data_IF_246910852733
#
_entry.id   IF_246910852733
#
_cell.length_a   1.000
_cell.length_b   1.000
_cell.length_c   1.000
_cell.angle_alpha   90.00
_cell.angle_beta   90.00
_cell.angle_gamma   90.00
#
_symmetry.space_group_name_H-M   'P 1'
#
loop_
_entity.id
_entity.type
_entity.pdbx_description
1 polymer ?
#
# COMPACT_ATOMS: atom_id res chain seq x y z
N UNK A 1 -10.88 2.35 -27.01
CA UNK A 1 -9.62 2.80 -25.85
C UNK A 1 -9.38 1.79 -25.14
N UNK A 2 -7.89 1.44 -25.12
CA UNK A 2 -7.47 0.65 -23.97
C UNK A 2 -8.33 0.88 -22.73
N UNK A 3 -7.42 -0.32 -21.83
CA UNK A 3 -8.08 -0.33 -20.57
C UNK A 3 -7.43 0.28 -19.67
N UNK A 4 -5.89 0.69 -20.07
CA UNK A 4 -5.07 2.30 -19.67
C UNK A 4 -5.67 2.99 -19.97
N UNK A 5 -6.34 3.56 -21.38
CA UNK A 5 -6.62 4.64 -21.39
C UNK A 5 -7.96 5.36 -20.46
N UNK A 6 -8.90 4.38 -20.10
CA UNK A 6 -9.92 4.30 -19.27
C UNK A 6 -9.44 4.57 -18.02
N UNK A 7 -8.82 3.90 -17.56
CA UNK A 7 -8.02 4.05 -16.10
C UNK A 7 -7.51 5.30 -16.06
N UNK A 8 -6.50 5.64 -16.71
CA UNK A 8 -6.18 7.24 -16.87
C UNK A 8 -7.29 8.27 -16.72
N UNK A 9 -8.22 8.47 -17.21
CA UNK A 9 -9.24 8.87 -17.67
C UNK A 9 -10.29 8.87 -16.62
N UNK A 10 -10.74 7.75 -15.80
CA UNK A 10 -11.16 7.67 -14.32
C UNK A 10 -10.28 8.80 -13.29
N UNK A 11 -8.85 7.82 -13.16
CA UNK A 11 -8.24 9.10 -11.90
C UNK A 11 -8.62 10.45 -12.77
N UNK A 12 -8.45 10.83 -13.71
CA UNK A 12 -8.68 12.75 -14.09
C UNK A 12 -10.32 13.06 -13.57
N UNK A 13 -11.33 12.21 -13.38
CA UNK A 13 -12.40 12.28 -12.99
C UNK A 13 -12.54 11.77 -11.34
N UNK A 14 -11.50 12.05 -10.50
CA UNK A 14 -11.50 11.84 -9.45
C UNK A 14 -11.90 9.95 -8.92
N UNK A 15 -11.98 9.25 -9.69
CA UNK A 15 -11.85 7.74 -9.31
C UNK A 15 -10.87 7.13 -9.31
N UNK A 16 -10.50 6.53 -8.25
CA UNK A 16 -9.65 5.26 -8.55
C UNK A 16 -9.91 4.01 -8.57
N UNK A 17 -9.21 3.72 -9.84
CA UNK A 17 -9.73 2.44 -10.17
C UNK A 17 -8.26 1.04 -9.83
N UNK A 18 -8.90 0.14 -9.28
CA UNK A 18 -7.69 -1.17 -9.13
C UNK A 18 -8.15 -2.30 -9.57
N UNK A 19 -7.71 -3.29 -9.89
CA UNK A 19 -7.79 -4.33 -10.68
C UNK A 19 -6.98 -5.29 -9.53
N UNK A 20 -8.47 -6.32 -9.01
CA UNK A 20 -7.53 -7.55 -8.11
C UNK A 20 -7.60 -9.00 -8.82
N UNK A 21 -7.01 -9.81 -9.24
CA UNK A 21 -7.31 -10.58 -9.88
C UNK A 21 -8.24 -11.05 -11.01
N UNK A 22 -7.94 -9.94 -11.67
CA UNK A 22 -9.30 -9.82 -12.81
C UNK A 22 -10.60 -8.82 -12.40
N UNK A 23 -10.67 -8.51 -11.04
CA UNK A 23 -12.14 -8.04 -10.91
C UNK A 23 -11.56 -5.98 -10.70
N UNK A 24 -12.39 -5.46 -11.18
CA UNK A 24 -12.30 -4.43 -11.21
C UNK A 24 -13.15 -3.40 -9.62
N UNK A 25 -11.94 -2.42 -8.88
CA UNK A 25 -12.28 -2.11 -8.02
C UNK A 25 -12.65 -0.58 -8.05
N UNK A 26 -13.50 0.24 -7.86
CA UNK A 26 -13.51 1.68 -7.52
C UNK A 26 -13.86 1.74 -6.08
N UNK A 27 -13.35 3.34 -6.34
CA UNK A 27 -13.34 4.19 -5.06
C UNK A 27 -13.27 5.26 -5.85
N UNK A 28 -13.94 6.30 -4.43
CA UNK A 28 -13.67 7.84 -4.58
C UNK A 28 -12.15 8.44 -4.24
N UNK A 29 -11.84 9.03 -4.42
CA UNK A 29 -10.07 9.84 -4.18
C UNK A 29 -10.39 10.18 -2.76
N UNK A 30 -9.14 9.74 -1.62
CA UNK A 30 -9.64 10.08 -0.63
C UNK A 30 -9.46 11.65 -0.02
N UNK A 31 -10.64 11.92 1.38
CA UNK A 31 -10.52 12.81 1.85
C UNK A 31 -9.38 13.19 2.68
N UNK A 32 -9.29 14.78 2.91
CA UNK A 32 -8.10 15.20 3.78
C UNK A 32 -7.76 14.30 4.86
N UNK A 33 -8.40 14.59 5.68
CA UNK A 33 -8.26 13.22 7.22
C UNK A 33 -7.85 12.42 6.84
N UNK A 34 -7.88 11.27 5.87
CA UNK A 34 -6.96 10.51 5.29
C UNK A 34 -5.51 10.29 4.41
N UNK A 35 -5.61 11.52 4.20
CA UNK A 35 -4.08 11.92 3.95
C UNK A 35 -3.90 12.55 5.05
N UNK A 36 -4.13 13.07 6.06
CA UNK A 36 -3.39 13.22 7.28
C UNK A 36 -2.49 12.10 8.12
N UNK A 37 -3.50 11.05 7.61
CA UNK A 37 -3.21 9.69 8.19
C UNK A 37 -1.72 8.92 7.61
N UNK A 38 -1.61 8.84 6.44
CA UNK A 38 -0.70 8.78 5.59
C UNK A 38 0.53 9.39 5.88
N UNK A 39 0.58 10.99 5.77
CA UNK A 39 1.73 12.25 6.20
C UNK A 39 2.16 11.44 7.39
N UNK A 40 1.44 11.19 8.58
CA UNK A 40 1.92 10.30 9.93
C UNK A 40 2.79 9.25 10.07
N UNK A 41 2.13 8.61 8.84
CA UNK A 41 2.51 7.09 9.02
C UNK A 41 4.06 7.56 8.19
N UNK A 42 3.93 7.83 6.92
CA UNK A 42 5.41 8.33 6.39
C UNK A 42 6.46 8.75 6.89
N UNK A 43 5.70 9.89 8.00
CA UNK A 43 6.95 9.99 9.08
C UNK A 43 7.47 9.41 10.20
N UNK A 44 6.52 8.47 10.82
CA UNK A 44 7.39 6.98 11.49
C UNK A 44 7.92 6.39 10.49
N UNK A 45 8.13 6.20 9.36
CA UNK A 45 9.23 4.78 8.62
C UNK A 45 10.69 5.77 8.44
N UNK A 46 11.51 4.46 9.42
CA UNK A 46 12.61 4.95 9.52
C UNK A 46 13.43 3.12 8.83
N UNK A 47 14.90 3.41 9.33
CA UNK A 47 15.79 1.99 8.64
C UNK A 47 15.66 1.42 10.20
N UNK A 48 15.08 0.08 10.26
CA UNK A 48 15.45 -0.70 11.72
C UNK A 48 16.92 -0.74 12.01
N UNK A 49 17.52 0.00 12.58
CA UNK A 49 19.20 -0.01 13.01
C UNK A 49 20.64 -0.57 12.40
N UNK A 50 20.24 -1.90 11.73
CA UNK A 50 20.81 -3.00 10.97
C UNK A 50 20.95 -2.68 9.17
N UNK A 51 22.23 -2.60 8.78
CA UNK A 51 22.22 -2.62 7.41
C UNK A 51 21.84 -3.72 6.69
N UNK A 52 20.22 -4.35 6.71
CA UNK A 52 19.39 -5.12 5.93
C UNK A 52 19.69 -4.58 4.37
N UNK A 53 20.33 -3.75 4.07
CA UNK A 53 20.15 -3.46 2.73
C UNK A 53 19.20 -3.17 2.23
N UNK A 54 18.36 -2.58 2.69
CA UNK A 54 17.41 -1.99 2.56
C UNK A 54 16.55 0.00 2.40
N UNK A 55 16.61 0.44 1.80
CA UNK A 55 16.79 2.19 1.85
C UNK A 55 15.23 2.10 2.38
N UNK A 56 14.22 1.59 2.60
CA UNK A 56 12.31 2.05 2.85
C UNK A 56 12.27 3.43 2.37
N UNK A 57 12.67 3.59 1.04
CA UNK A 57 12.35 4.11 -0.01
C UNK A 57 10.51 4.12 0.01
N UNK A 58 9.98 5.22 0.12
CA UNK A 58 8.28 5.20 0.22
C UNK A 58 7.25 5.68 -1.13
N UNK A 59 7.00 5.17 -1.93
CA UNK A 59 6.51 5.13 -2.82
C UNK A 59 4.51 5.78 -2.19
N UNK A 60 3.63 6.62 -2.58
CA UNK A 60 2.07 7.37 -1.97
C UNK A 60 1.84 7.33 -3.11
N UNK A 61 0.38 6.66 -2.77
CA UNK A 61 -0.66 6.94 -4.06
C UNK A 61 -0.15 6.38 -5.58
N UNK A 62 0.82 5.66 -5.34
CA UNK A 62 1.98 5.21 -7.06
C UNK A 62 0.70 3.91 -7.34
N UNK A 63 0.30 4.20 -8.96
CA UNK A 63 0.24 2.60 -9.17
C UNK A 63 1.30 1.74 -9.58
N UNK A 64 1.02 0.15 -9.22
CA UNK A 64 1.95 -0.82 -8.92
C UNK A 64 1.24 -1.84 -10.44
N UNK A 65 1.81 -2.43 -11.06
CA UNK A 65 1.27 -3.20 -11.80
C UNK A 65 2.31 -4.39 -11.31
N UNK A 66 1.04 -5.34 -10.93
CA UNK A 66 1.40 -6.76 -10.58
C UNK A 66 1.30 -7.34 -11.61
N UNK A 67 1.96 -8.56 -11.43
CA UNK A 67 1.41 -9.72 -12.49
C UNK A 67 0.20 -10.54 -12.73
N UNK A 68 -1.03 -10.01 -11.29
CA UNK A 68 -2.01 -10.39 -11.57
C UNK A 68 -3.42 -9.25 -11.13
N UNK A 69 -2.40 -8.08 -11.16
CA UNK A 69 -3.78 -7.25 -10.74
C UNK A 69 -2.81 -5.78 -11.00
N UNK A 70 -3.51 -4.65 -10.62
CA UNK A 70 -2.92 -3.20 -11.02
C UNK A 70 -3.69 -2.89 -9.51
N UNK A 71 -2.90 -1.80 -8.34
CA UNK A 71 -3.03 -1.70 -7.63
C UNK A 71 -2.36 -0.48 -7.08
N UNK A 72 -2.72 0.46 -6.41
CA UNK A 72 -2.22 1.71 -6.09
C UNK A 72 -2.61 1.92 -4.39
N UNK A 73 -1.56 1.08 -3.89
CA UNK A 73 -1.62 1.47 -2.16
C UNK A 73 -1.24 2.99 -1.70
N UNK A 74 -1.92 2.78 -0.57
CA UNK A 74 -1.70 4.08 0.11
C UNK A 74 -0.08 4.38 0.45
N UNK A 75 0.63 3.66 0.82
CA UNK A 75 2.41 3.55 0.86
C UNK A 75 2.45 2.64 0.33
N UNK A 76 4.00 1.90 -0.45
CA UNK A 76 4.20 1.62 -0.86
C UNK A 76 5.93 1.45 -0.55
N UNK A 77 6.75 0.53 -0.06
CA UNK A 77 8.24 0.50 0.82
C UNK A 77 8.80 -0.39 -0.49
N UNK A 78 10.18 0.14 -0.54
CA UNK A 78 10.86 -0.60 -1.86
C UNK A 78 12.25 -0.29 -0.73
N UNK A 79 13.10 -1.19 -0.76
CA UNK A 79 14.30 -1.38 -0.68
C UNK A 79 15.61 -0.86 -1.73
N UNK A 80 15.23 -0.21 -2.72
CA UNK A 80 15.77 0.77 -3.63
C UNK A 80 14.88 1.45 -4.58
N UNK A 81 15.35 2.99 -4.59
CA UNK A 81 14.64 3.72 -5.68
C UNK A 81 14.41 3.15 -6.90
N UNK A 82 13.36 2.74 -7.72
CA UNK A 82 12.58 2.67 -8.88
C UNK A 82 13.75 3.87 -9.88
N UNK A 83 14.34 2.86 -10.37
CA UNK A 83 14.94 3.47 -12.04
C UNK A 83 14.69 4.45 -12.71
N UNK A 84 14.99 6.03 -13.32
CA UNK A 84 14.39 6.81 -14.05
C UNK A 84 13.26 6.59 -14.71
N UNK A 85 13.75 5.85 -15.77
CA UNK A 85 12.87 5.00 -16.61
C UNK A 85 11.57 4.35 -15.91
N UNK A 86 11.65 3.70 -14.69
CA UNK A 86 10.42 2.76 -14.21
C UNK A 86 9.45 3.76 -14.19
N UNK A 87 10.13 5.29 -13.35
CA UNK A 87 9.31 5.63 -12.57
C UNK A 87 8.13 7.22 -13.95
N UNK A 88 8.52 6.60 -14.65
CA UNK A 88 7.38 7.40 -15.94
C UNK A 88 6.29 6.64 -16.24
N UNK A 89 5.60 5.72 -15.64
CA UNK A 89 4.93 4.17 -15.69
C UNK A 89 4.39 3.82 -14.80
N UNK A 90 3.54 2.98 -14.70
CA UNK A 90 3.14 2.36 -13.22
C UNK A 90 4.15 1.61 -13.02
N UNK A 91 4.67 1.33 -11.83
CA UNK A 91 5.89 0.59 -11.06
C UNK A 91 5.64 -1.10 -11.46
N UNK A 92 6.73 -1.48 -11.82
CA UNK A 92 6.28 -3.00 -11.88
C UNK A 92 7.15 -3.79 -11.06
N UNK A 93 8.34 -2.65 -10.20
CA UNK A 93 9.00 -3.44 -9.32
C UNK A 93 7.46 -3.87 -7.89
N UNK A 94 8.25 -5.11 -7.41
CA UNK A 94 6.83 -5.64 -6.27
C UNK A 94 7.73 -4.59 -5.15
N UNK A 95 6.90 -4.48 -4.71
CA UNK A 95 6.88 -3.50 -3.25
C UNK A 95 7.11 -4.37 -2.18
N UNK A 96 8.38 -4.28 -0.44
CA UNK A 96 8.38 -5.02 0.46
C UNK A 96 7.14 -4.59 1.34
N UNK A 97 6.51 -3.71 1.38
CA UNK A 97 5.75 -3.78 2.16
C UNK A 97 5.12 -2.64 2.00
N UNK A 98 3.42 -3.14 1.71
CA UNK A 98 2.48 -2.30 2.20
C UNK A 98 1.88 -1.51 2.89
N UNK A 99 0.92 -0.51 3.17
CA UNK A 99 0.46 -0.04 3.88
C UNK A 99 -0.82 1.26 3.72
N UNK A 100 -1.87 0.19 3.78
CA UNK A 100 -3.24 0.57 3.89
C UNK A 100 -4.28 1.70 4.90
N UNK A 101 -4.34 2.88 4.55
CA UNK A 101 -5.30 3.52 5.32
C UNK A 101 -6.75 3.51 5.22
N UNK A 102 -7.75 2.69 5.96
CA UNK A 102 -8.72 2.52 5.94
C UNK A 102 -9.78 3.67 5.54
N UNK A 103 -10.34 3.85 4.12
CA UNK A 103 -12.04 4.99 4.37
C UNK A 103 -13.02 4.06 4.58
N UNK A 104 -13.71 5.00 5.34
CA UNK A 104 -14.93 4.54 5.28
C UNK A 104 -16.11 4.11 3.98
N UNK A 105 -16.73 3.05 4.26
CA UNK A 105 -17.20 2.59 2.90
C UNK A 105 -16.33 1.44 2.30
N UNK A 106 -15.17 1.46 2.25
CA UNK A 106 -13.93 0.66 1.43
C UNK A 106 -13.34 -0.66 2.66
N UNK A 107 -13.95 -0.87 3.63
CA UNK A 107 -13.37 -1.69 4.59
C UNK A 107 -12.98 -3.28 4.23
N UNK A 108 -13.55 -3.66 3.27
CA UNK A 108 -13.54 -5.06 2.64
C UNK A 108 -12.43 -5.14 1.86
N UNK A 109 -12.33 -3.71 1.01
CA UNK A 109 -11.62 -3.47 -0.14
C UNK A 109 -9.95 -3.85 1.26
N UNK A 110 -9.45 -3.57 1.98
CA UNK A 110 -8.61 -2.89 2.83
C UNK A 110 -8.02 -4.61 3.52
N UNK A 111 -9.15 -4.88 4.32
CA UNK A 111 -9.23 -5.95 5.15
C UNK A 111 -9.53 -6.95 5.01
N UNK A 112 -9.88 -7.26 4.14
CA UNK A 112 -10.21 -8.86 3.02
C UNK A 112 -9.50 -9.08 2.19
N UNK A 113 -10.01 -8.31 1.12
CA UNK A 113 -9.56 -8.35 -0.14
C UNK A 113 -8.25 -7.95 -0.54
N UNK A 114 -7.40 -6.83 -0.55
CA UNK A 114 -6.34 -6.51 -0.55
C UNK A 114 -5.04 -7.49 0.32
N UNK A 115 -5.24 -7.98 1.52
CA UNK A 115 -3.89 -8.44 2.08
C UNK A 115 -3.53 -9.56 0.66
N UNK A 116 -4.56 -10.71 1.17
CA UNK A 116 -4.35 -12.03 0.69
C UNK A 116 -3.41 -11.84 -0.76
N UNK A 117 -4.73 -10.86 -1.36
CA UNK A 117 -3.89 -10.31 -3.05
C UNK A 117 -2.25 -9.80 -3.53
N UNK A 118 -1.67 -8.65 -2.16
CA UNK A 118 -0.36 -8.29 -2.06
C UNK A 118 0.05 -9.29 -1.52
N UNK A 119 0.13 -9.98 -0.60
CA UNK A 119 0.91 -11.71 -0.44
C UNK A 119 1.31 -12.65 -1.13
N UNK A 120 -0.16 -12.91 -1.96
CA UNK A 120 0.18 -13.55 -3.33
C UNK A 120 0.98 -13.08 -4.28
N UNK A 121 1.18 -11.58 -4.30
CA UNK A 121 2.38 -11.37 -5.49
C UNK A 121 3.68 -11.11 -5.32
N UNK A 122 3.87 -11.42 -3.85
CA UNK A 122 5.18 -11.72 -3.27
C UNK A 122 5.76 -10.30 -2.20
N UNK A 123 4.96 -9.38 -2.26
CA UNK A 123 4.98 -8.65 -0.84
C UNK A 123 4.95 -9.26 0.68
N UNK A 124 5.87 -9.04 1.42
CA UNK A 124 5.94 -9.93 2.46
C UNK A 124 5.52 -9.07 3.52
N UNK A 125 5.14 -7.88 3.96
CA UNK A 125 4.22 -7.22 4.98
C UNK A 125 3.09 -6.30 4.44
N UNK A 126 1.67 -6.60 5.04
CA UNK A 126 0.56 -6.13 5.09
C UNK A 126 0.50 -5.25 6.11
N UNK A 127 0.32 -3.84 5.82
CA UNK A 127 -0.17 -2.99 7.25
C UNK A 127 -1.75 -2.29 6.70
N UNK A 128 -2.15 -2.70 7.36
CA UNK A 128 -3.94 -1.80 7.35
C UNK A 128 -4.23 -1.38 8.70
N UNK A 129 -4.24 -0.06 8.88
CA UNK A 129 -4.50 1.05 9.61
C UNK A 129 -6.13 1.31 9.45
N UNK A 130 -6.92 1.03 10.38
CA UNK A 130 -8.46 1.92 10.27
C UNK A 130 -8.23 2.55 11.13
N UNK A 131 -8.23 4.01 11.21
CA UNK A 131 -8.64 5.72 12.07
C UNK A 131 -9.77 5.42 12.61
N UNK A 132 -10.78 4.76 12.56
CA UNK A 132 -12.21 5.19 12.86
C UNK A 132 -12.28 3.84 14.42
N UNK A 133 -11.03 2.81 14.49
CA UNK A 133 -11.19 1.75 15.51
C UNK A 133 -10.00 1.76 16.02
N UNK A 134 -9.20 2.35 15.42
CA UNK A 134 -7.50 2.58 15.55
C UNK A 134 -7.13 1.03 15.84
N UNK A 135 -7.86 0.19 15.06
CA UNK A 135 -7.13 -1.19 14.65
C UNK A 135 -6.44 -1.11 14.03
N UNK A 136 -4.96 -1.83 13.94
CA UNK A 136 -3.51 -1.85 13.17
C UNK A 136 -3.77 -3.53 13.06
N UNK A 137 -3.74 -4.09 12.42
CA UNK A 137 -3.46 -5.48 11.04
C UNK A 137 -2.79 -5.84 10.48
N UNK A 138 -1.63 -6.27 11.15
CA UNK A 138 -0.56 -6.40 10.33
C UNK A 138 -0.51 -8.30 9.69
N UNK A 139 -0.36 -8.38 8.73
CA UNK A 139 -0.54 -9.56 7.88
C UNK A 139 0.60 -9.65 7.05
N UNK A 140 1.16 -11.48 7.44
CA UNK A 140 2.41 -11.96 6.84
C UNK A 140 2.06 -13.31 6.50
N UNK A 141 2.84 -13.47 5.29
CA UNK A 141 2.31 -15.18 4.66
C UNK A 141 1.84 -16.27 5.68
N UNK A 142 2.83 -16.36 7.19
CA UNK A 142 2.15 -17.39 8.14
C UNK A 142 1.55 -16.57 9.42
N UNK A 143 1.42 -15.55 9.49
CA UNK A 143 0.44 -14.72 10.57
C UNK A 143 -0.37 -13.57 10.50
N UNK A 144 -1.16 -13.40 11.15
CA UNK A 144 -1.63 -12.50 11.17
C UNK A 144 -1.99 -11.45 12.58
N UNK A 145 -1.51 -10.25 12.71
CA UNK A 145 -2.01 -10.09 14.51
C UNK A 145 -2.40 -8.39 14.12
N UNK A 146 -3.16 -8.57 15.15
CA UNK A 146 -4.27 -6.96 15.50
C UNK A 146 -3.76 -6.63 16.70
N UNK A 147 -3.25 -4.78 16.49
CA UNK A 147 -3.16 -4.10 17.61
C UNK A 147 -3.59 -3.11 17.46
N UNK A 148 -3.63 -2.11 18.53
CA UNK A 148 -4.43 -1.05 18.65
C UNK A 148 -2.67 0.24 18.10
N UNK A 149 -3.47 1.31 17.69
CA UNK A 149 -2.37 2.17 17.67
C UNK A 149 -2.65 2.92 18.44
N UNK A 150 -0.92 3.82 19.67
CA UNK A 150 -0.01 3.99 18.41
C UNK A 150 1.07 2.27 18.55
N UNK A 151 1.74 2.22 17.49
CA UNK A 151 2.50 0.92 17.81
C UNK A 151 3.56 0.73 16.45
N UNK A 152 4.51 0.67 16.58
CA UNK A 152 6.49 0.39 16.18
C UNK A 152 5.94 -0.84 15.75
N UNK A 153 6.29 -1.34 14.38
CA UNK A 153 6.00 -2.65 13.60
C UNK A 153 7.59 -2.42 12.92
N UNK A 154 8.20 -3.55 13.02
CA UNK A 154 9.13 -4.11 12.86
C UNK A 154 8.97 -4.87 11.32
N UNK A 155 9.43 -4.23 9.58
CA UNK A 155 9.00 -4.83 8.42
C UNK A 155 10.01 -5.90 8.81
N UNK A 156 9.52 -6.81 7.79
CA UNK A 156 10.72 -8.26 6.82
C UNK A 156 11.61 -7.80 6.34
N UNK A 157 11.48 -6.62 5.52
CA UNK A 157 12.51 -5.64 5.17
C UNK A 157 13.53 -4.54 5.74
N UNK A 158 13.61 -4.85 7.18
CA UNK A 158 14.65 -4.19 7.97
C UNK A 158 13.92 -3.00 7.99
N UNK A 159 12.42 -2.36 7.53
CA UNK A 159 12.73 -0.89 7.48
C UNK A 159 11.27 -1.19 9.20
N UNK A 160 11.33 0.14 9.59
CA UNK A 160 10.25 0.01 11.04
C UNK A 160 9.08 1.21 10.08
N UNK A 161 7.38 0.83 10.77
CA UNK A 161 7.19 1.62 10.57
C UNK A 161 6.38 1.72 12.14
N UNK A 162 5.75 3.42 12.35
CA UNK A 162 5.10 3.83 13.43
C UNK A 162 3.66 4.01 12.81
N UNK A 163 2.66 3.44 13.30
CA UNK A 163 0.70 3.28 12.59
C UNK A 163 0.34 3.80 14.35
#
# INVERSE_FOLDING_TARGET
>A
MTLRQTLLQANELGIRLEIVNGLPIWEAQPIYRHQKHIERICRGIEKNGNDDGCDCIQARDVYIEFPNGLKRPDIALFCREPAEEEQDRPLTMIPEAVIEVVSKGYEAKDLEIGPPFYLSQGVKDVVVFDPSTLLVLHVRKDRATRRISVVDIALECGCKVTI
#
